data_IF_841374269276
#
_entry.id   IF_841374269276
#
_cell.length_a   1.000
_cell.length_b   1.000
_cell.length_c   1.000
_cell.angle_alpha   90.00
_cell.angle_beta   90.00
_cell.angle_gamma   90.00
#
_symmetry.space_group_name_H-M   'P 1'
#
loop_
_entity.id
_entity.type
_entity.pdbx_description
1 polymer ?
#
# COMPACT_ATOMS: atom_id res chain seq x y z
N UNK A 1 -4.14 -23.19 3.89
CA UNK A 1 -4.10 -21.86 4.97
C UNK A 1 -2.86 -21.01 4.65
N UNK A 2 -1.58 -21.67 4.05
CA UNK A 2 -0.38 -20.36 4.15
C UNK A 2 -0.50 -19.20 3.20
N UNK A 3 -1.56 -19.63 2.36
CA UNK A 3 -2.04 -17.95 1.24
C UNK A 3 -2.60 -17.15 2.33
N UNK A 4 -3.80 -17.64 3.16
CA UNK A 4 -4.28 -16.63 3.88
C UNK A 4 -3.57 -15.55 4.96
N UNK A 5 -2.74 -16.66 5.03
CA UNK A 5 -1.87 -16.10 6.03
C UNK A 5 -0.57 -14.74 5.89
N UNK A 6 -0.36 -15.68 4.39
CA UNK A 6 0.56 -14.45 3.88
C UNK A 6 -0.09 -12.83 3.41
N UNK A 7 -1.37 -13.41 3.04
CA UNK A 7 -2.62 -12.23 2.86
C UNK A 7 -2.21 -11.29 3.99
N UNK A 8 -2.71 -11.93 5.29
CA UNK A 8 -2.79 -10.83 6.20
C UNK A 8 -1.79 -10.16 6.80
N UNK A 9 -0.66 -11.25 7.03
CA UNK A 9 0.70 -10.49 6.95
C UNK A 9 0.71 -9.39 6.14
N UNK A 10 0.92 -9.09 4.21
CA UNK A 10 0.95 -7.80 4.19
C UNK A 10 -0.19 -7.39 4.27
N UNK A 11 -1.46 -7.59 4.50
CA UNK A 11 -2.63 -5.88 5.38
C UNK A 11 -2.45 -5.38 6.63
N UNK A 12 -1.17 -6.07 7.36
CA UNK A 12 -0.60 -5.63 8.60
C UNK A 12 0.60 -4.83 8.44
N UNK A 13 1.24 -4.40 7.64
CA UNK A 13 1.67 -3.62 7.14
C UNK A 13 0.83 -1.98 7.06
N UNK A 14 0.88 -1.30 7.78
CA UNK A 14 0.30 0.00 7.68
C UNK A 14 0.22 0.82 6.61
N UNK A 15 1.49 0.67 5.89
CA UNK A 15 1.76 1.18 4.64
C UNK A 15 0.89 1.11 3.55
N UNK A 16 0.74 -0.63 3.31
CA UNK A 16 0.03 -1.04 2.94
C UNK A 16 -1.51 -1.26 2.74
N UNK A 17 -1.66 -1.61 4.26
CA UNK A 17 -3.10 -0.91 4.35
C UNK A 17 -3.58 0.43 3.77
N UNK A 18 -2.52 1.36 4.46
CA UNK A 18 -3.51 2.48 3.60
C UNK A 18 -3.47 2.94 1.94
N UNK A 19 -2.75 2.00 1.67
CA UNK A 19 -2.23 2.09 -0.35
C UNK A 19 -3.69 1.67 -0.49
N UNK A 20 -3.96 0.39 -0.25
CA UNK A 20 -5.35 -0.63 -0.15
C UNK A 20 -7.11 0.45 0.03
N UNK A 21 -6.72 1.06 1.05
CA UNK A 21 -7.64 2.38 1.41
C UNK A 21 -7.91 3.55 0.32
N UNK A 22 -6.26 3.86 -0.13
CA UNK A 22 -6.54 4.68 -1.36
C UNK A 22 -6.62 4.62 -2.49
N UNK A 23 -6.63 3.07 -2.78
CA UNK A 23 -6.91 2.52 -3.87
C UNK A 23 -8.56 1.81 -4.35
N UNK A 24 -9.28 1.62 -2.86
CA UNK A 24 -10.58 1.34 -3.09
C UNK A 24 -11.41 2.95 -3.07
N UNK A 25 -10.64 3.79 -3.19
CA UNK A 25 -11.64 4.91 -3.43
C UNK A 25 -11.38 5.29 -5.40
N UNK A 26 -10.75 5.57 -5.34
CA UNK A 26 -10.23 5.25 -7.00
C UNK A 26 -8.66 4.72 -7.79
N UNK A 27 -8.41 4.59 -8.75
CA UNK A 27 -7.04 4.38 -9.01
C UNK A 27 -6.22 5.55 -8.82
N UNK A 28 -4.75 5.21 -8.72
CA UNK A 28 -4.12 6.56 -8.64
C UNK A 28 -2.48 6.25 -8.49
N UNK A 29 -1.94 7.37 -9.56
CA UNK A 29 -0.39 6.64 -9.65
C UNK A 29 0.56 7.18 -8.84
N UNK A 30 1.95 6.84 -8.67
CA UNK A 30 2.92 6.37 -7.81
C UNK A 30 3.42 7.97 -7.08
N UNK A 31 2.71 8.30 -7.70
CA UNK A 31 3.72 10.17 -6.96
C UNK A 31 2.15 10.84 -6.89
N UNK A 32 0.77 10.25 -6.60
CA UNK A 32 -0.16 10.62 -6.24
C UNK A 32 -0.29 9.66 -4.25
N UNK A 33 0.50 8.70 -4.47
CA UNK A 33 0.43 8.37 -3.50
C UNK A 33 1.61 8.67 -2.44
N UNK A 34 2.60 9.04 -3.52
CA UNK A 34 4.12 9.90 -2.81
C UNK A 34 3.50 11.02 -1.99
N UNK A 35 2.76 11.54 -2.52
CA UNK A 35 2.50 13.30 -1.97
C UNK A 35 0.98 12.94 -0.68
N UNK A 36 0.22 11.60 -0.98
CA UNK A 36 -0.42 11.54 0.25
C UNK A 36 0.05 11.13 0.93
N UNK A 37 1.11 10.01 1.05
CA UNK A 37 1.59 9.09 2.25
C UNK A 37 2.77 9.75 2.99
N UNK A 38 3.52 10.78 2.01
CA UNK A 38 4.61 11.31 2.63
C UNK A 38 6.09 11.16 2.47
N UNK A 39 6.30 9.79 1.56
CA UNK A 39 6.76 8.85 1.34
C UNK A 39 7.44 9.19 -0.01
N UNK A 40 8.80 8.61 0.04
CA UNK A 40 9.72 8.68 -1.68
C UNK A 40 9.24 7.21 -2.33
N UNK A 41 9.25 7.68 -3.44
CA UNK A 41 8.72 6.57 -4.79
C UNK A 41 9.76 5.24 -4.40
N UNK A 42 10.81 5.33 -4.21
CA UNK A 42 11.45 3.78 -3.67
C UNK A 42 10.96 2.80 -2.56
N UNK A 43 10.34 3.63 -1.39
CA UNK A 43 9.55 3.48 -0.30
C UNK A 43 8.82 2.78 -0.97
N UNK A 44 7.81 3.31 -1.66
CA UNK A 44 6.17 2.73 -1.82
C UNK A 44 6.02 1.70 -2.82
N UNK A 45 7.47 2.05 -4.03
CA UNK A 45 7.54 0.91 -4.75
C UNK A 45 7.98 -0.33 -4.49
N UNK A 46 8.32 -0.37 -3.06
CA UNK A 46 8.89 -2.11 -2.39
C UNK A 46 7.88 -2.53 -1.99
N UNK A 47 7.22 -1.58 -1.41
CA UNK A 47 5.64 -2.22 -0.66
C UNK A 47 5.06 -2.77 -1.74
#
# INVERSE_FOLDING_TARGET
MRKFVNIFKALADETRFRVLKLLQQRELCVCELMQVLGMSQPRISRH
#
